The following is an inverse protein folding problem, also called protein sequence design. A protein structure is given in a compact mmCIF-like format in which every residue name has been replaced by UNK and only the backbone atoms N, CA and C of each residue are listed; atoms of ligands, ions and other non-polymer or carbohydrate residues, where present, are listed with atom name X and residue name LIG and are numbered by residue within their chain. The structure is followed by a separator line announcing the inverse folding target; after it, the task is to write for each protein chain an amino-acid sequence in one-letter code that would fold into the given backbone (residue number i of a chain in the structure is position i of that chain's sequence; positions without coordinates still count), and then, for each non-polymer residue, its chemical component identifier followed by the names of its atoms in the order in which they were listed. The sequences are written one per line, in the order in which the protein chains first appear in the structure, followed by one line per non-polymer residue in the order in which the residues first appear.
data_IF_628005713921
#
_entry.id   IF_628005713921
#
_cell.length_a   1.000
_cell.length_b   1.000
_cell.length_c   1.000
_cell.angle_alpha   90.00
_cell.angle_beta   90.00
_cell.angle_gamma   90.00
#
_symmetry.space_group_name_H-M   'P 1'
#
loop_
_entity.id
_entity.type
_entity.pdbx_description
1 polymer ?
#
# COMPACT_ATOMS: atom_id res chain seq x y z
N UNK A 1 53.92 -31.28 -0.51
CA UNK A 1 53.95 -30.23 -0.52
C UNK A 1 54.14 -29.66 0.89
N UNK A 2 54.48 -29.08 1.61
CA UNK A 2 54.54 -28.53 2.79
C UNK A 2 54.11 -26.99 2.75
N UNK A 3 53.35 -26.08 3.55
CA UNK A 3 53.11 -25.16 3.34
C UNK A 3 52.34 -24.29 5.09
N UNK A 4 54.05 -23.47 5.17
CA UNK A 4 54.00 -23.12 6.43
C UNK A 4 53.48 -22.13 6.68
N UNK A 5 52.65 -22.27 8.02
CA UNK A 5 51.50 -21.02 8.95
C UNK A 5 53.06 -20.27 9.20
N UNK A 6 53.25 -18.85 8.67
CA UNK A 6 53.71 -17.70 9.56
C UNK A 6 52.26 -17.28 9.84
N UNK A 7 52.09 -17.09 10.94
CA UNK A 7 51.83 -16.00 12.13
C UNK A 7 52.53 -14.58 12.70
N UNK A 8 51.60 -14.18 11.37
CA UNK A 8 52.18 -12.27 11.84
C UNK A 8 51.79 -11.85 13.16
N UNK A 9 52.56 -10.90 13.86
CA UNK A 9 51.87 -10.56 14.90
C UNK A 9 51.45 -9.77 15.13
N UNK A 10 50.16 -9.86 16.25
CA UNK A 10 49.36 -8.61 16.36
C UNK A 10 49.69 -7.34 16.71
N UNK A 11 49.42 -6.22 16.30
CA UNK A 11 49.93 -4.90 16.20
C UNK A 11 49.84 -4.56 17.52
N UNK A 12 50.47 -3.49 17.97
CA UNK A 12 49.95 -2.75 19.29
C UNK A 12 49.19 -2.05 19.86
N UNK A 13 48.38 -1.68 18.77
CA UNK A 13 47.25 -1.05 19.11
C UNK A 13 46.28 -2.29 19.33
N UNK A 14 46.10 -3.14 19.59
CA UNK A 14 45.48 -4.41 19.71
C UNK A 14 45.81 -4.75 21.52
N UNK A 15 47.07 -4.77 22.13
CA UNK A 15 47.90 -4.61 23.25
C UNK A 15 47.25 -3.57 24.20
N UNK A 16 47.06 -2.27 23.29
CA UNK A 16 46.94 -0.89 24.24
C UNK A 16 44.91 -1.25 24.40
N UNK A 17 44.48 -2.06 23.69
CA UNK A 17 43.15 -2.15 24.19
C UNK A 17 42.96 -2.80 25.18
N UNK A 18 43.72 -4.21 25.26
CA UNK A 18 43.59 -5.74 25.83
C UNK A 18 43.74 -4.88 27.58
N UNK A 19 45.17 -3.84 27.62
CA UNK A 19 45.38 -3.39 28.54
C UNK A 19 44.25 -2.42 29.37
N UNK A 20 43.49 -1.88 28.28
CA UNK A 20 42.60 -0.92 29.07
C UNK A 20 41.13 -1.70 29.79
N UNK A 21 40.97 -2.89 28.67
CA UNK A 21 39.78 -3.92 29.07
C UNK A 21 40.60 -4.51 30.46
N UNK A 22 41.38 -4.81 30.50
CA UNK A 22 42.06 -5.57 32.11
C UNK A 22 42.29 -4.74 33.15
N UNK A 23 42.31 -3.25 33.12
CA UNK A 23 42.05 -2.43 34.45
C UNK A 23 40.59 -2.29 34.44
N UNK A 24 39.91 -3.65 35.09
CA UNK A 24 39.11 -3.32 36.35
C UNK A 24 39.18 -3.37 37.24
N UNK A 25 38.47 -2.20 38.19
CA UNK A 25 39.24 -2.00 39.93
C UNK A 25 39.11 -3.16 40.41
N UNK A 26 39.81 -3.82 40.89
CA UNK A 26 39.78 -4.59 42.26
C UNK A 26 39.26 -4.37 43.22
N UNK A 27 38.20 -4.53 44.29
CA UNK A 27 37.43 -4.17 45.26
C UNK A 27 37.87 -5.15 46.68
N UNK A 28 39.54 -4.66 46.71
CA UNK A 28 39.88 -5.40 48.24
C UNK A 28 40.59 -4.31 48.77
N UNK A 29 40.44 -3.12 48.54
CA UNK A 29 41.25 -2.16 49.18
C UNK A 29 39.94 -1.55 50.31
N UNK A 30 39.64 -1.96 50.60
CA UNK A 30 39.15 -1.01 51.88
C UNK A 30 38.19 -1.83 52.74
N UNK A 31 38.52 -2.40 53.86
CA UNK A 31 38.16 -3.20 54.67
C UNK A 31 37.68 -2.81 56.17
N UNK A 32 36.67 -1.62 56.25
CA UNK A 32 36.17 -1.10 57.75
C UNK A 32 35.18 -2.33 58.64
N UNK A 33 35.85 -2.50 59.51
CA UNK A 33 35.33 -2.67 61.00
C UNK A 33 34.16 -4.02 61.37
N UNK A 34 34.05 -4.93 61.86
CA UNK A 34 33.07 -5.71 62.16
C UNK A 34 32.11 -5.46 62.95
N UNK A 35 31.72 -4.05 63.42
CA UNK A 35 30.39 -3.63 64.13
C UNK A 35 29.29 -3.35 63.43
N UNK A 36 29.35 -2.78 61.98
CA UNK A 36 28.63 -2.10 60.61
C UNK A 36 28.05 -3.77 60.20
N UNK A 37 28.39 -4.99 60.63
CA UNK A 37 27.33 -6.24 60.02
C UNK A 37 25.50 -6.99 60.43
N UNK A 38 25.38 -5.92 61.40
CA UNK A 38 23.67 -6.68 61.88
C UNK A 38 23.13 -5.44 61.80
N UNK A 39 22.85 -3.96 60.98
CA UNK A 39 22.17 -2.61 61.07
C UNK A 39 21.65 -3.53 59.34
N UNK A 40 22.57 -4.08 58.24
CA UNK A 40 21.62 -4.50 56.69
C UNK A 40 21.20 -5.69 56.69
N UNK A 41 20.83 -6.66 57.64
CA UNK A 41 20.40 -7.41 57.56
C UNK A 41 18.90 -7.73 57.99
N UNK A 42 18.16 -6.73 57.79
CA UNK A 42 16.38 -6.15 57.36
C UNK A 42 16.26 -5.55 56.15
N UNK A 43 17.35 -4.74 55.24
CA UNK A 43 17.43 -3.77 54.10
C UNK A 43 17.15 -4.53 52.79
N UNK A 44 18.20 -5.54 53.02
CA UNK A 44 18.42 -6.18 51.66
C UNK A 44 17.60 -7.38 51.15
N UNK A 45 16.47 -7.55 52.03
CA UNK A 45 15.78 -8.82 51.57
C UNK A 45 14.33 -8.03 50.70
N UNK A 46 14.47 -6.63 50.74
CA UNK A 46 13.35 -6.18 50.20
C UNK A 46 14.15 -5.17 48.59
N UNK A 47 15.18 -5.43 48.12
CA UNK A 47 15.60 -4.95 47.05
C UNK A 47 16.37 -6.26 45.89
N UNK A 48 15.68 -7.15 46.01
CA UNK A 48 15.93 -7.86 45.53
C UNK A 48 14.67 -9.20 44.67
N UNK A 49 13.93 -7.76 44.15
CA UNK A 49 12.25 -8.58 43.32
C UNK A 49 12.03 -7.56 42.50
N UNK A 50 13.10 -6.57 41.76
CA UNK A 50 13.88 -5.66 40.38
C UNK A 50 14.44 -6.33 39.64
N UNK A 51 13.88 -7.42 38.29
CA UNK A 51 14.20 -8.24 37.22
C UNK A 51 14.20 -8.48 36.07
N UNK A 52 13.00 -8.92 36.49
CA UNK A 52 12.24 -10.16 35.35
C UNK A 52 11.06 -9.43 34.38
N UNK A 53 11.06 -8.97 32.97
CA UNK A 53 10.49 -8.83 31.93
C UNK A 53 10.64 -8.05 31.52
N UNK A 54 11.71 -7.68 30.19
CA UNK A 54 11.31 -6.62 29.20
C UNK A 54 10.25 -7.71 27.91
N UNK A 55 9.19 -7.42 28.20
CA UNK A 55 8.27 -8.24 27.49
C UNK A 55 7.31 -6.88 26.88
N UNK A 56 7.22 -6.99 25.62
CA UNK A 56 6.54 -5.74 25.25
C UNK A 56 5.11 -4.81 25.43
N UNK A 57 5.73 -4.10 25.29
CA UNK A 57 4.49 -2.65 25.81
C UNK A 57 3.96 -2.53 24.36
N UNK A 58 3.68 -3.84 23.84
CA UNK A 58 2.60 -3.11 23.16
C UNK A 58 1.42 -4.74 23.21
N UNK A 59 0.22 -3.88 24.01
CA UNK A 59 -0.95 -4.59 24.30
C UNK A 59 -1.46 -3.65 25.00
N UNK A 60 -2.84 -3.19 24.72
CA UNK A 60 -4.00 -2.76 25.70
C UNK A 60 -3.85 -1.18 25.69
N UNK A 61 -3.75 -0.22 24.93
CA UNK A 61 -5.18 0.85 24.96
C UNK A 61 -5.83 0.42 23.97
N UNK A 62 -6.88 0.14 24.98
CA UNK A 62 -8.28 -0.35 24.10
C UNK A 62 -8.46 0.48 23.25
N UNK A 63 -8.35 -0.10 22.50
CA UNK A 63 -8.72 0.35 20.40
C UNK A 63 -10.03 0.32 20.57
N UNK A 64 -10.78 1.96 20.85
CA UNK A 64 -11.11 2.27 20.73
C UNK A 64 -12.65 1.15 19.84
N UNK A 65 -13.41 0.68 20.84
CA UNK A 65 -14.54 -0.40 19.96
C UNK A 65 -14.36 -0.35 18.47
N UNK A 66 -14.38 -1.22 17.73
CA UNK A 66 -13.72 -0.54 16.08
C UNK A 66 -15.36 0.06 16.27
N UNK A 67 -15.22 0.89 15.36
CA UNK A 67 -16.50 1.73 14.91
C UNK A 67 -17.17 0.64 13.96
N UNK A 68 -18.49 0.30 13.94
CA UNK A 68 -18.56 -0.64 12.87
C UNK A 68 -18.47 -0.12 12.00
N UNK A 69 -17.42 -0.79 11.10
CA UNK A 69 -17.55 -0.30 10.03
C UNK A 69 -18.46 -0.76 8.92
N UNK A 70 -19.46 -0.35 9.05
CA UNK A 70 -20.73 -0.38 7.98
C UNK A 70 -19.98 -0.61 6.39
N UNK A 71 -19.59 -1.80 6.60
CA UNK A 71 -18.87 -1.94 5.11
C UNK A 71 -19.65 -0.87 4.30
N UNK A 72 -19.03 -0.11 3.69
CA UNK A 72 -19.34 0.88 2.63
C UNK A 72 -19.38 -0.20 1.05
N UNK A 73 -20.69 -0.32 0.56
CA UNK A 73 -20.64 -1.00 -0.60
C UNK A 73 -19.61 -0.75 -1.20
N UNK A 74 -19.22 -1.99 -2.17
CA UNK A 74 -17.83 -1.93 -2.77
C UNK A 74 -18.02 -0.96 -3.97
N UNK A 75 -16.96 0.37 -4.38
CA UNK A 75 -17.20 0.92 -5.20
C UNK A 75 -17.01 0.53 -6.32
N UNK A 76 -17.77 -0.04 -7.37
CA UNK A 76 -17.40 -0.41 -9.01
C UNK A 76 -17.79 0.20 -10.29
N UNK A 77 -17.36 -0.42 -11.33
CA UNK A 77 -17.59 0.51 -12.53
C UNK A 77 -16.63 1.48 -12.75
N UNK A 78 -17.80 2.50 -13.94
CA UNK A 78 -16.49 3.90 -13.92
C UNK A 78 -16.20 4.55 -12.82
N UNK A 79 -17.44 4.75 -11.75
CA UNK A 79 -17.15 5.41 -10.51
C UNK A 79 -15.62 4.49 -10.04
N UNK A 80 -15.18 3.34 -10.04
CA UNK A 80 -14.29 3.17 -9.54
C UNK A 80 -12.78 3.80 -10.42
N UNK A 81 -13.30 4.30 -11.62
CA UNK A 81 -11.76 4.62 -12.56
C UNK A 81 -11.82 6.00 -12.16
N UNK A 82 -12.61 6.74 -11.36
CA UNK A 82 -12.84 8.42 -11.19
C UNK A 82 -11.72 8.72 -10.29
N UNK A 83 -10.75 9.68 -10.59
CA UNK A 83 -10.02 9.79 -9.58
C UNK A 83 -10.35 11.32 -8.67
N UNK A 84 -11.03 12.50 -9.78
CA UNK A 84 -12.50 13.48 -9.24
C UNK A 84 -13.31 13.38 -8.16
N UNK A 85 -13.42 12.11 -8.11
CA UNK A 85 -14.61 11.52 -7.29
C UNK A 85 -13.76 11.84 -6.01
N UNK A 86 -12.49 11.28 -5.53
CA UNK A 86 -12.02 10.89 -4.49
C UNK A 86 -11.57 12.45 -4.11
N UNK A 87 -11.00 12.97 -5.25
CA UNK A 87 -10.83 14.66 -5.04
C UNK A 87 -11.60 15.48 -4.31
N UNK A 88 -12.85 15.49 -4.88
CA UNK A 88 -14.67 15.99 -4.58
C UNK A 88 -14.93 15.65 -3.37
N UNK A 89 -15.01 14.11 -2.66
CA UNK A 89 -15.33 13.36 -1.65
C UNK A 89 -14.55 14.17 0.09
N UNK A 90 -13.34 14.20 -0.61
CA UNK A 90 -12.48 15.24 0.01
C UNK A 90 -11.54 13.49 1.26
N UNK A 91 -11.52 12.59 0.48
CA UNK A 91 -11.49 11.43 1.68
C UNK A 91 -10.20 11.57 2.50
N UNK A 92 -10.36 10.86 3.83
CA UNK A 92 -11.46 10.08 4.01
C UNK A 92 -12.65 10.65 4.22
N UNK A 93 -13.74 10.15 3.78
CA UNK A 93 -15.34 10.02 4.28
C UNK A 93 -15.58 10.34 5.31
N UNK A 94 -15.89 11.48 5.50
CA UNK A 94 -16.90 12.36 6.98
C UNK A 94 -18.26 11.43 7.16
N UNK A 95 -18.50 10.99 6.15
CA UNK A 95 -20.04 10.19 6.30
C UNK A 95 -19.80 9.15 5.10
N UNK A 96 -20.88 8.17 6.33
CA UNK A 96 -21.01 6.84 5.00
C UNK A 96 -21.76 6.78 3.44
N UNK A 97 -21.91 7.89 2.82
CA UNK A 97 -22.49 8.03 1.61
C UNK A 97 -21.73 7.54 0.75
N UNK A 98 -20.48 7.40 0.52
CA UNK A 98 -19.89 7.24 -1.24
C UNK A 98 -19.63 8.21 -1.89
N UNK A 99 -19.34 7.35 -3.16
CA UNK A 99 -19.90 8.13 -4.01
C UNK A 99 -20.83 8.56 -4.82
N UNK A 100 -21.91 8.28 -4.05
CA UNK A 100 -23.37 7.93 -4.55
C UNK A 100 -23.97 9.25 -4.71
N UNK A 101 -23.22 10.00 -3.54
CA UNK A 101 -23.55 11.84 -3.55
C UNK A 101 -23.24 12.58 -4.65
N UNK A 102 -22.44 11.77 -5.40
CA UNK A 102 -21.72 12.49 -6.57
C UNK A 102 -22.64 11.93 -8.04
N UNK A 103 -22.73 10.74 -7.79
CA UNK A 103 -23.30 10.01 -8.93
C UNK A 103 -24.74 10.22 -8.78
N UNK A 104 -25.70 11.23 -9.75
CA UNK A 104 -27.19 11.15 -9.59
C UNK A 104 -27.20 9.76 -10.38
N UNK A 105 -28.77 9.06 -9.95
CA UNK A 105 -29.00 8.18 -10.32
C UNK A 105 -28.96 7.87 -11.30
N UNK A 106 -28.44 6.97 -12.08
CA UNK A 106 -28.56 5.90 -13.65
C UNK A 106 -29.16 5.08 -13.07
N UNK A 107 -30.36 4.50 -13.79
CA UNK A 107 -31.25 3.21 -13.80
C UNK A 107 -30.15 2.04 -15.07
N UNK A 108 -29.97 0.56 -14.20
CA UNK A 108 -29.97 -0.41 -15.22
C UNK A 108 -31.13 -0.29 -15.90
N UNK A 109 -30.81 -0.45 -17.32
CA UNK A 109 -31.44 -1.66 -18.32
C UNK A 109 -30.70 -2.74 -19.35
N UNK A 110 -31.02 -4.00 -19.18
CA UNK A 110 -29.88 -4.76 -19.79
C UNK A 110 -30.40 -5.03 -21.13
N UNK A 111 -29.74 -5.11 -22.19
CA UNK A 111 -30.04 -5.80 -23.40
C UNK A 111 -28.74 -6.61 -23.78
N UNK A 112 -28.59 -7.75 -24.03
CA UNK A 112 -27.28 -8.45 -24.72
C UNK A 112 -27.78 -8.40 -26.55
N UNK A 113 -26.52 -7.68 -26.67
CA UNK A 113 -25.78 -7.20 -28.29
C UNK A 113 -25.25 -8.67 -28.64
N UNK A 114 -25.27 -9.04 -30.15
CA UNK A 114 -24.82 -10.40 -30.30
C UNK A 114 -23.32 -9.98 -30.62
N UNK A 115 -22.58 -10.66 -30.64
CA UNK A 115 -21.24 -11.10 -30.94
C UNK A 115 -20.74 -11.95 -32.16
N UNK A 116 -19.99 -10.69 -32.83
CA UNK A 116 -19.46 -10.27 -34.11
C UNK A 116 -18.11 -11.70 -34.06
N UNK A 117 -18.09 -11.88 -35.29
CA UNK A 117 -17.25 -13.01 -35.29
C UNK A 117 -15.82 -12.47 -35.24
N UNK A 118 -15.02 -11.99 -34.67
CA UNK A 118 -13.60 -11.63 -35.01
C UNK A 118 -12.44 -13.00 -35.42
N UNK A 119 -11.63 -13.14 -36.11
CA UNK A 119 -10.27 -13.76 -36.13
C UNK A 119 -9.94 -13.93 -34.40
N UNK A 120 -10.13 -15.33 -34.21
CA UNK A 120 -9.49 -15.75 -32.54
C UNK A 120 -7.99 -15.47 -32.65
N UNK A 121 -7.59 -14.43 -32.02
CA UNK A 121 -6.07 -14.19 -31.35
C UNK A 121 -5.79 -15.17 -30.31
N UNK A 122 -4.64 -16.23 -30.61
CA UNK A 122 -4.45 -16.96 -29.32
C UNK A 122 -3.96 -16.78 -28.41
N UNK A 123 -3.46 -15.02 -28.20
CA UNK A 123 -2.79 -14.64 -27.03
C UNK A 123 -4.10 -13.73 -26.04
N UNK A 124 -5.42 -13.90 -26.69
CA UNK A 124 -6.66 -13.15 -26.32
C UNK A 124 -6.54 -13.92 -25.18
N UNK A 125 -7.05 -12.93 -23.76
CA UNK A 125 -6.96 -13.93 -22.87
C UNK A 125 -6.11 -14.34 -21.72
N UNK A 126 -4.71 -14.68 -22.16
CA UNK A 126 -3.48 -14.53 -21.97
C UNK A 126 -3.56 -12.94 -20.40
N UNK A 127 -2.16 -13.87 -19.54
CA UNK A 127 -1.66 -12.62 -18.20
C UNK A 127 -1.01 -11.09 -18.84
N UNK A 128 -0.41 -11.74 -20.13
CA UNK A 128 0.46 -10.52 -20.84
C UNK A 128 -0.62 -9.77 -21.43
N UNK A 129 -1.48 -10.09 -22.12
CA UNK A 129 -2.16 -9.23 -23.11
C UNK A 129 -2.91 -8.34 -21.92
N UNK A 130 -3.87 -8.88 -20.82
CA UNK A 130 -4.72 -8.31 -20.02
C UNK A 130 -3.60 -7.60 -19.13
N UNK A 131 -2.42 -7.62 -19.13
CA UNK A 131 -1.48 -6.37 -18.54
C UNK A 131 -1.13 -5.43 -19.69
N UNK A 132 -0.75 -6.09 -20.40
CA UNK A 132 -0.67 -4.61 -21.94
C UNK A 132 -1.95 -3.98 -22.45
N UNK A 133 -3.04 -4.41 -22.12
CA UNK A 133 -4.44 -3.62 -22.35
C UNK A 133 -4.32 -2.73 -20.75
N UNK A 134 -4.24 -3.11 -19.71
CA UNK A 134 -4.98 -2.05 -18.68
C UNK A 134 -3.30 -1.05 -18.56
N UNK A 135 -1.96 -1.48 -18.77
CA UNK A 135 -1.08 -0.38 -19.35
C UNK A 135 -0.87 0.47 -20.61
N UNK A 136 -1.96 0.29 -21.66
CA UNK A 136 -2.48 1.12 -22.88
C UNK A 136 -3.33 2.05 -21.86
N UNK A 137 -4.15 1.12 -21.67
CA UNK A 137 -5.60 2.15 -21.01
C UNK A 137 -4.84 3.41 -20.27
N UNK A 138 -3.88 2.94 -19.03
CA UNK A 138 -3.10 3.95 -18.69
C UNK A 138 -2.59 4.99 -19.56
N UNK A 139 -1.65 4.58 -20.70
CA UNK A 139 -1.07 5.04 -21.67
C UNK A 139 -1.73 6.26 -22.21
N UNK A 140 -3.26 6.04 -22.70
CA UNK A 140 -3.94 6.54 -23.33
C UNK A 140 -4.34 7.96 -22.04
N UNK A 141 -4.68 7.61 -21.02
CA UNK A 141 -5.28 8.35 -19.71
C UNK A 141 -4.17 9.56 -19.80
N UNK A 142 -3.05 9.15 -19.48
CA UNK A 142 -1.99 9.90 -19.41
C UNK A 142 -2.09 11.28 -21.16
N UNK A 143 -2.08 10.58 -22.00
CA UNK A 143 -1.78 11.42 -23.41
C UNK A 143 -3.13 12.15 -23.90
N UNK A 144 -4.49 11.23 -24.01
CA UNK A 144 -5.81 11.98 -24.83
C UNK A 144 -6.62 10.54 -24.25
N UNK A 145 -7.11 11.72 -23.06
CA UNK A 145 -8.03 10.15 -22.04
C UNK A 145 -9.56 9.69 -23.25
N UNK A 146 -9.66 10.65 -24.22
CA UNK A 146 -11.20 9.63 -25.14
C UNK A 146 -10.36 8.85 -25.95
N UNK A 147 -9.17 8.52 -26.28
CA UNK A 147 -8.75 7.70 -27.18
C UNK A 147 -8.55 6.75 -26.13
N UNK A 148 -8.56 6.26 -24.88
CA UNK A 148 -8.92 5.15 -23.95
C UNK A 148 -10.40 4.57 -23.89
N UNK A 149 -11.09 5.26 -24.25
CA UNK A 149 -12.91 4.87 -24.16
C UNK A 149 -12.74 3.42 -24.80
N UNK A 150 -12.52 3.34 -26.08
CA UNK A 150 -12.60 2.05 -26.61
C UNK A 150 -11.80 0.84 -26.28
N UNK A 151 -10.92 1.01 -25.15
CA UNK A 151 -10.59 -0.19 -24.25
C UNK A 151 -11.55 -0.94 -23.32
N UNK A 152 -12.48 0.39 -22.56
CA UNK A 152 -13.40 -0.26 -21.27
C UNK A 152 -14.55 -0.98 -22.47
N UNK A 153 -15.20 -1.65 -22.06
CA UNK A 153 -16.53 -2.32 -22.55
C UNK A 153 -17.55 -0.92 -22.42
N UNK A 154 -18.97 -0.86 -23.02
CA UNK A 154 -19.59 0.06 -22.88
C UNK A 154 -20.40 -0.08 -21.84
N UNK A 155 -21.31 -1.57 -21.25
CA UNK A 155 -21.10 -1.97 -20.40
C UNK A 155 -20.74 -1.49 -18.77
N UNK A 156 -19.53 -1.57 -19.26
CA UNK A 156 -18.95 -0.54 -17.57
C UNK A 156 -18.75 0.79 -17.81
N UNK A 157 -18.68 1.16 -18.80
CA UNK A 157 -19.24 2.70 -18.92
C UNK A 157 -20.77 3.10 -18.89
N UNK A 158 -21.98 2.43 -18.84
CA UNK A 158 -22.98 2.77 -18.57
C UNK A 158 -22.96 3.98 -18.78
N UNK A 159 -22.97 4.32 -19.66
CA UNK A 159 -23.44 5.84 -20.56
C UNK A 159 -22.41 6.98 -20.30
N UNK A 160 -21.39 6.54 -18.83
CA UNK A 160 -20.68 7.42 -18.13
C UNK A 160 -19.31 8.11 -18.44
N UNK A 161 -19.25 7.85 -20.10
CA UNK A 161 -17.96 7.79 -20.78
C UNK A 161 -17.50 9.56 -20.80
N UNK A 162 -18.20 10.85 -20.68
CA UNK A 162 -17.85 11.91 -20.58
C UNK A 162 -16.90 12.42 -19.42
N UNK A 163 -18.27 11.44 -18.32
CA UNK A 163 -17.39 11.82 -16.93
C UNK A 163 -16.52 10.86 -16.55
N UNK A 164 -15.73 10.32 -17.27
CA UNK A 164 -14.76 9.40 -17.40
C UNK A 164 -13.34 10.22 -17.87
N UNK A 165 -14.03 10.47 -19.10
CA UNK A 165 -12.99 11.75 -20.09
C UNK A 165 -13.09 12.73 -19.68
N UNK A 166 -13.44 13.31 -18.68
CA UNK A 166 -13.69 14.78 -17.94
C UNK A 166 -12.44 14.57 -16.42
N UNK A 167 -13.22 13.37 -15.86
CA UNK A 167 -12.27 12.93 -14.68
C UNK A 167 -10.89 13.07 -14.98
N UNK A 168 -9.81 12.33 -16.17
CA UNK A 168 -8.94 12.58 -16.19
C UNK A 168 -8.44 13.76 -17.25
N UNK A 169 -8.63 14.01 -17.84
CA UNK A 169 -8.96 15.61 -18.75
C UNK A 169 -8.06 16.61 -17.48
N UNK A 170 -9.19 16.82 -16.54
CA UNK A 170 -8.49 18.17 -15.25
C UNK A 170 -7.19 17.24 -14.64
N UNK A 171 -6.47 16.25 -14.68
CA UNK A 171 -5.43 15.15 -14.00
C UNK A 171 -3.91 16.21 -14.69
N UNK A 172 -3.04 16.51 -14.16
CA UNK A 172 -1.69 17.11 -14.94
C UNK A 172 -0.74 16.08 -15.42
N UNK A 173 -0.45 15.13 -14.66
CA UNK A 173 0.01 14.36 -14.83
C UNK A 173 -0.19 12.78 -14.09
N UNK A 174 0.00 11.80 -14.58
CA UNK A 174 0.18 10.44 -13.85
C UNK A 174 1.05 9.66 -13.19
N UNK A 175 1.06 8.70 -12.96
CA UNK A 175 1.50 7.69 -12.60
C UNK A 175 1.46 6.10 -11.89
N UNK A 176 0.85 5.31 -13.20
CA UNK A 176 0.13 4.22 -13.09
C UNK A 176 1.39 2.95 -12.62
N UNK A 177 0.92 2.15 -11.72
CA UNK A 177 1.96 0.76 -11.50
C UNK A 177 0.88 -0.05 -11.74
N UNK A 178 0.68 -1.28 -12.63
CA UNK A 178 0.38 -2.20 -13.22
C UNK A 178 1.04 -3.62 -12.75
N UNK A 179 0.20 -4.59 -12.44
CA UNK A 179 0.80 -5.82 -11.71
C UNK A 179 -0.66 -7.10 -12.14
N UNK A 180 -0.04 -7.91 -12.34
CA UNK A 180 -1.25 -9.05 -12.26
C UNK A 180 -1.74 -10.07 -10.81
N UNK A 181 -2.72 -9.78 -10.82
CA UNK A 181 -3.74 -10.49 -9.90
C UNK A 181 -3.72 -11.68 -9.82
N UNK A 182 -4.32 -12.37 -11.06
CA UNK A 182 -4.84 -13.76 -11.76
C UNK A 182 -4.78 -13.36 -12.92
N UNK A 183 -5.53 -14.78 -13.72
CA UNK A 183 -5.82 -14.49 -15.39
C UNK A 183 -7.00 -13.50 -15.55
N UNK A 184 -6.68 -12.71 -16.58
CA UNK A 184 -8.01 -11.58 -16.95
C UNK A 184 -7.73 -10.60 -15.72
N UNK A 185 -7.38 -10.68 -14.48
CA UNK A 185 -7.41 -9.54 -13.18
C UNK A 185 -5.85 -9.37 -13.09
N UNK A 186 -6.56 -7.14 -13.04
CA UNK A 186 -4.92 -6.91 -13.27
C UNK A 186 -5.44 -6.10 -11.44
N UNK A 187 -4.59 -5.52 -11.04
CA UNK A 187 -4.52 -4.88 -9.75
C UNK A 187 -3.51 -2.69 -10.41
N UNK A 188 -4.32 -2.64 -10.35
CA UNK A 188 -3.76 -1.34 -10.63
C UNK A 188 -3.33 0.07 -8.97
N UNK A 189 -1.56 0.48 -9.21
CA UNK A 189 -2.20 1.44 -8.44
C UNK A 189 -2.01 2.98 -8.94
N UNK A 190 -2.90 4.18 -9.33
CA UNK A 190 -2.36 5.12 -9.83
C UNK A 190 -2.47 6.57 -9.39
N UNK A 191 -0.97 7.41 -9.25
CA UNK A 191 -1.18 8.66 -8.66
C UNK A 191 -1.50 9.64 -9.53
N UNK A 192 -2.51 10.41 -9.28
CA UNK A 192 -2.67 11.47 -9.99
C UNK A 192 -2.22 12.80 -9.30
N UNK A 193 -1.90 13.43 -10.53
CA UNK A 193 -1.77 15.28 -9.91
C UNK A 193 -2.48 15.77 -10.59
N UNK A 194 -2.96 17.33 -9.86
CA UNK A 194 -3.70 18.06 -10.23
C UNK A 194 -2.93 19.58 -10.73
N UNK A 195 -3.33 20.40 -11.23
CA UNK A 195 -2.47 21.77 -11.16
C UNK A 195 -3.15 22.08 -9.80
N UNK A 196 -3.52 22.66 -9.39
CA UNK A 196 -3.82 23.07 -7.86
C UNK A 196 -2.99 22.20 -6.78
N UNK A 197 -1.99 21.64 -6.91
CA UNK A 197 -1.28 20.72 -5.94
C UNK A 197 -1.86 19.67 -5.54
N UNK A 198 -2.82 19.38 -5.56
CA UNK A 198 -3.78 18.08 -5.04
C UNK A 198 -3.32 16.76 -5.72
N UNK A 199 -3.08 15.98 -4.94
CA UNK A 199 -2.77 14.42 -5.52
C UNK A 199 -3.77 13.66 -4.98
N UNK A 200 -4.34 12.40 -5.88
CA UNK A 200 -5.40 11.24 -5.57
C UNK A 200 -4.27 10.11 -6.10
N UNK A 201 -4.13 9.30 -5.00
CA UNK A 201 -3.73 8.19 -5.20
C UNK A 201 -5.23 6.72 -5.10
N UNK A 202 -4.98 6.07 -6.08
CA UNK A 202 -6.14 4.75 -6.65
C UNK A 202 -5.84 3.69 -6.43
N UNK A 203 -5.52 3.05 -5.97
CA UNK A 203 -5.75 1.47 -6.29
C UNK A 203 -7.34 0.50 -6.39
N UNK A 204 -7.16 -0.45 -7.51
CA UNK A 204 -8.07 -0.54 -8.07
C UNK A 204 -7.87 -2.09 -8.87
N UNK A 205 -8.80 -3.08 -9.05
CA UNK A 205 -8.85 -4.36 -9.19
C UNK A 205 -9.29 -4.25 -10.89
N UNK A 206 -9.09 -4.41 -11.61
CA UNK A 206 -9.76 -4.24 -13.19
C UNK A 206 -10.18 -6.02 -13.62
N UNK A 207 -10.82 -5.89 -14.55
CA UNK A 207 -10.82 -7.37 -15.08
C UNK A 207 -11.25 -7.09 -16.45
N UNK A 208 -10.54 -7.87 -17.23
CA UNK A 208 -9.91 -8.07 -18.60
C UNK A 208 -10.52 -9.85 -19.12
N UNK A 209 -11.55 -9.21 -20.50
CA UNK A 209 -12.08 -9.70 -21.27
C UNK A 209 -10.83 -10.81 -21.76
N UNK A 210 -11.61 -12.50 -22.39
CA UNK A 210 -10.72 -12.95 -22.87
C UNK A 210 -10.63 -13.28 -24.23
N UNK A 211 -11.06 -12.09 -24.91
CA UNK A 211 -12.05 -12.64 -26.38
C UNK A 211 -10.88 -12.13 -27.42
N UNK A 212 -11.52 -12.35 -28.71
CA UNK A 212 -10.91 -11.80 -30.25
C UNK A 212 -10.70 -10.30 -29.96
N UNK A 213 -10.87 -9.37 -29.11
CA UNK A 213 -10.93 -7.89 -29.01
C UNK A 213 -10.85 -7.77 -27.86
N UNK A 214 -10.01 -7.89 -26.55
CA UNK A 214 -10.16 -7.67 -25.43
C UNK A 214 -10.56 -6.14 -24.81
N UNK A 215 -11.45 -5.94 -23.83
CA UNK A 215 -11.74 -4.41 -23.49
C UNK A 215 -11.64 -4.97 -21.79
N UNK A 216 -11.55 -3.75 -21.13
CA UNK A 216 -11.91 -3.51 -19.16
C UNK A 216 -13.44 -4.02 -19.33
N UNK A 217 -14.05 -4.92 -18.63
CA UNK A 217 -15.22 -5.05 -18.09
C UNK A 217 -16.06 -5.34 -16.87
N UNK A 218 -14.72 -5.02 -16.20
CA UNK A 218 -14.78 -4.71 -14.53
C UNK A 218 -13.94 -3.69 -13.73
N UNK A 219 -14.53 -3.34 -13.26
CA UNK A 219 -12.95 -2.08 -11.83
C UNK A 219 -13.97 -2.05 -10.95
N UNK A 220 -12.83 -2.28 -9.96
CA UNK A 220 -13.62 -2.37 -8.22
C UNK A 220 -12.14 -1.40 -7.40
N UNK A 221 -12.84 -0.30 -6.88
CA UNK A 221 -11.97 0.18 -6.23
C UNK A 221 -11.62 -0.33 -4.51
N UNK A 222 -10.04 -0.54 -4.83
CA UNK A 222 -9.96 -1.24 -3.43
C UNK A 222 -9.89 -0.09 -2.42
N UNK A 223 -9.42 0.74 -2.55
CA UNK A 223 -8.66 1.69 -1.68
C UNK A 223 -8.31 3.59 -2.44
N UNK A 224 -8.93 4.52 -1.76
CA UNK A 224 -8.26 5.74 -2.23
C UNK A 224 -7.62 6.45 -1.08
N UNK A 225 -6.90 7.75 -1.51
CA UNK A 225 -6.44 8.50 -0.95
C UNK A 225 -6.47 10.04 -1.39
N UNK A 226 -6.54 11.10 -0.90
CA UNK A 226 -6.80 12.54 -1.04
C UNK A 226 -5.56 13.28 -0.67
N UNK A 227 -4.79 13.81 -0.98
CA UNK A 227 -3.56 14.33 -0.24
C UNK A 227 -3.87 15.97 -0.81
N UNK A 228 -3.74 16.95 0.28
CA UNK A 228 -4.35 18.12 -0.31
C UNK A 228 -2.75 19.09 -0.29
N UNK A 229 -2.71 20.32 -1.19
CA UNK A 229 -1.05 21.01 -1.22
C UNK A 229 -1.18 21.60 0.32
N UNK A 230 0.38 21.55 0.44
CA UNK A 230 1.12 22.18 1.89
C UNK A 230 0.78 23.75 1.73
#
# INVERSE_FOLDING_TARGET
MAELIRREPLSPEHERIADELLKTPDPAADAPTLRSRIAFGLLGTLLLLAAAAIGARIVAQPAAPPRPFTSAAPITGVLALRPDLVREAGWPFGANGGFAAAAGSGGADDVPEAAEQGTANPSAGSHESALNLVEEFYHRLDDDPGSAVPLVSPELLAGQQAELVGAWQAVESMQPQVRISSAGVVQAEVKARYPDGHRVVLRQLLTVESDASPQIVGAELLGARHITPR
#
